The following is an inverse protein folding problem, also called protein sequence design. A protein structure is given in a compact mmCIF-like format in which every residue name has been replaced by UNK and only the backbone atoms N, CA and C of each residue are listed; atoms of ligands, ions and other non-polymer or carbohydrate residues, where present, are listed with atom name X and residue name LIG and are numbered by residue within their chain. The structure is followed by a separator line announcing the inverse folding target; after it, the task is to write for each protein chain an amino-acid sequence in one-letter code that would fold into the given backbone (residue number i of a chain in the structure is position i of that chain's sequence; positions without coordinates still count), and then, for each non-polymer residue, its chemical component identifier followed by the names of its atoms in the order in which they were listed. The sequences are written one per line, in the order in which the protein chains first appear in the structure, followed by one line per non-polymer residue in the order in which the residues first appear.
data_IF_075541875524
#
_entry.id   IF_075541875524
#
_cell.length_a   1.000
_cell.length_b   1.000
_cell.length_c   1.000
_cell.angle_alpha   90.00
_cell.angle_beta   90.00
_cell.angle_gamma   90.00
#
_symmetry.space_group_name_H-M   'P 1'
#
loop_
_entity.id
_entity.type
_entity.pdbx_description
1 polymer ?
#
# COMPACT_ATOMS: atom_id res chain seq x y z
N UNK A 1 2.03 -56.50 -15.45
CA UNK A 1 3.42 -55.55 -15.32
C UNK A 1 3.14 -54.48 -16.16
N UNK A 2 2.12 -53.21 -15.55
CA UNK A 2 1.95 -51.98 -16.34
C UNK A 2 1.85 -51.11 -15.46
N UNK A 3 3.64 -50.18 -15.55
CA UNK A 3 3.77 -49.25 -15.36
C UNK A 3 3.24 -47.66 -15.60
N UNK A 4 2.30 -47.43 -14.24
CA UNK A 4 1.82 -45.65 -14.15
C UNK A 4 2.53 -44.99 -13.84
N UNK A 5 3.11 -44.10 -14.71
CA UNK A 5 3.86 -42.87 -14.63
C UNK A 5 2.64 -42.11 -14.27
N UNK A 6 2.95 -41.63 -13.36
CA UNK A 6 2.05 -40.27 -12.79
C UNK A 6 2.87 -38.66 -13.21
N UNK A 7 2.48 -37.98 -14.11
CA UNK A 7 2.55 -37.18 -14.83
C UNK A 7 2.33 -35.74 -13.78
N UNK A 8 3.57 -35.66 -13.13
CA UNK A 8 3.13 -33.79 -12.02
C UNK A 8 3.50 -32.93 -13.27
N UNK A 9 2.39 -32.40 -13.47
CA UNK A 9 2.37 -30.94 -14.31
C UNK A 9 2.62 -30.12 -13.39
N UNK A 10 4.13 -29.57 -13.75
CA UNK A 10 4.38 -27.93 -13.30
C UNK A 10 3.18 -26.93 -12.73
N UNK A 11 3.17 -26.92 -11.75
CA UNK A 11 2.27 -25.43 -11.14
C UNK A 11 3.24 -24.58 -11.91
N UNK A 12 2.07 -23.56 -12.40
CA UNK A 12 2.53 -22.39 -13.33
C UNK A 12 2.23 -21.49 -11.82
N UNK A 13 3.43 -21.06 -11.69
CA UNK A 13 3.64 -19.56 -10.59
C UNK A 13 2.69 -18.80 -11.50
N UNK A 14 2.02 -18.02 -10.98
CA UNK A 14 0.91 -16.85 -11.41
C UNK A 14 1.75 -15.65 -11.42
N UNK A 15 2.18 -15.06 -12.71
CA UNK A 15 2.87 -14.48 -12.81
C UNK A 15 2.18 -13.24 -11.77
N UNK A 16 3.26 -12.88 -10.92
CA UNK A 16 3.25 -11.06 -10.19
C UNK A 16 2.07 -10.31 -10.89
N UNK A 17 1.18 -10.27 -10.40
CA UNK A 17 0.38 -8.68 -11.29
C UNK A 17 0.93 -7.43 -10.81
N UNK A 18 1.73 -7.04 -10.29
CA UNK A 18 2.14 -6.20 -9.43
C UNK A 18 3.59 -5.32 -10.26
N UNK A 19 3.51 -3.94 -9.93
CA UNK A 19 4.47 -3.32 -10.69
C UNK A 19 5.98 -3.34 -9.89
N UNK A 20 6.77 -3.41 -10.95
CA UNK A 20 8.62 -2.94 -10.50
C UNK A 20 8.31 -1.24 -10.65
N UNK A 21 8.89 -1.12 -9.11
CA UNK A 21 9.02 0.48 -8.94
C UNK A 21 11.18 0.77 -8.52
N UNK A 22 11.19 1.33 -9.20
CA UNK A 22 12.96 1.42 -9.42
C UNK A 22 12.64 2.95 -9.55
N UNK A 23 13.36 4.16 -7.98
CA UNK A 23 14.04 5.55 -7.42
C UNK A 23 15.31 5.27 -7.99
N UNK A 24 15.86 6.23 -8.57
CA UNK A 24 17.26 6.46 -8.55
C UNK A 24 17.87 7.80 -8.27
N UNK A 25 18.39 7.93 -7.38
CA UNK A 25 19.44 9.15 -7.10
C UNK A 25 17.93 10.45 -6.77
N UNK A 26 16.68 10.10 -6.80
CA UNK A 26 15.70 10.74 -6.41
C UNK A 26 15.80 12.24 -5.41
N UNK A 27 15.90 13.45 -6.00
CA UNK A 27 16.09 14.39 -4.77
C UNK A 27 14.32 14.98 -5.42
N UNK A 28 14.12 15.65 -3.96
CA UNK A 28 12.97 16.27 -4.08
C UNK A 28 12.94 17.56 -2.96
N UNK A 29 13.01 18.53 -3.86
CA UNK A 29 13.01 20.16 -3.41
C UNK A 29 11.76 20.92 -3.63
N UNK A 30 11.06 21.65 -2.42
CA UNK A 30 10.23 22.83 -2.52
C UNK A 30 10.93 24.09 -2.21
N UNK A 31 11.14 24.83 -2.75
CA UNK A 31 12.13 25.93 -3.10
C UNK A 31 13.24 25.51 -2.33
N UNK A 32 13.43 26.20 -1.24
CA UNK A 32 15.31 25.80 -0.63
C UNK A 32 15.16 24.74 0.31
N UNK A 33 13.59 24.22 0.58
CA UNK A 33 13.47 22.54 1.33
C UNK A 33 13.84 21.22 0.68
N UNK A 34 14.41 20.71 0.65
CA UNK A 34 14.98 19.40 0.28
C UNK A 34 14.19 18.31 1.23
N UNK A 35 13.41 17.76 0.76
CA UNK A 35 12.33 16.67 1.30
C UNK A 35 13.00 15.54 1.47
N UNK A 36 13.47 15.24 -0.11
CA UNK A 36 14.03 14.07 -0.20
C UNK A 36 15.00 13.72 -1.31
N UNK A 37 16.46 13.53 -0.58
CA UNK A 37 17.90 13.58 -0.71
C UNK A 37 18.36 12.12 -1.46
N UNK A 38 18.88 12.02 -2.55
CA UNK A 38 19.38 11.12 -3.39
C UNK A 38 18.89 9.68 -2.89
N UNK A 39 17.98 9.82 -3.03
CA UNK A 39 16.54 8.52 -2.20
C UNK A 39 16.84 7.85 -3.72
N UNK A 40 17.37 6.38 -3.22
CA UNK A 40 17.38 5.22 -4.42
C UNK A 40 16.59 3.91 -3.72
N UNK A 41 15.51 3.85 -4.59
CA UNK A 41 14.71 2.47 -3.73
C UNK A 41 14.41 1.78 -4.85
N UNK A 42 14.40 0.56 -4.62
CA UNK A 42 13.81 -0.78 -5.38
C UNK A 42 12.82 -1.43 -4.95
N UNK A 43 11.78 -1.76 -5.42
CA UNK A 43 10.30 -2.78 -5.02
C UNK A 43 10.15 -3.18 -5.98
N UNK A 44 10.03 -4.95 -5.50
CA UNK A 44 9.96 -5.73 -6.75
C UNK A 44 8.51 -5.79 -7.16
N UNK A 45 8.12 -6.94 -8.20
CA UNK A 45 6.40 -6.64 -8.25
C UNK A 45 5.76 -8.03 -6.89
N UNK A 46 4.98 -7.56 -6.82
CA UNK A 46 4.02 -7.93 -5.75
C UNK A 46 4.40 -7.91 -4.20
N UNK A 47 5.56 -7.07 -4.18
CA UNK A 47 6.34 -7.02 -2.44
C UNK A 47 5.86 -5.57 -2.01
N UNK A 48 5.52 -5.97 -0.55
CA UNK A 48 4.79 -5.03 -0.06
C UNK A 48 5.71 -4.42 0.96
N UNK A 49 6.13 -3.00 0.93
CA UNK A 49 6.71 -2.19 1.48
C UNK A 49 6.17 -1.38 2.15
N UNK A 50 7.06 -1.26 3.66
CA UNK A 50 6.31 -0.24 4.35
C UNK A 50 7.38 0.55 4.31
N UNK A 51 7.03 2.21 4.86
CA UNK A 51 8.34 2.90 5.21
C UNK A 51 7.98 3.46 6.39
N UNK A 52 8.32 4.04 7.20
CA UNK A 52 8.19 4.47 8.92
C UNK A 52 9.19 5.61 8.90
N UNK A 53 8.89 7.06 9.75
CA UNK A 53 9.98 7.51 10.08
C UNK A 53 9.13 9.23 11.03
N UNK A 54 9.53 10.09 11.37
CA UNK A 54 9.11 10.93 11.84
C UNK A 54 8.16 11.82 11.05
N UNK A 55 7.28 12.71 11.59
CA UNK A 55 6.32 13.59 10.44
C UNK A 55 7.60 14.49 10.06
N UNK A 56 7.23 15.33 8.85
CA UNK A 56 7.74 15.38 7.83
C UNK A 56 9.24 15.08 7.05
N UNK A 57 9.67 13.47 7.47
CA UNK A 57 10.78 13.49 6.90
C UNK A 57 10.71 13.22 5.24
N UNK A 58 9.44 13.19 4.54
CA UNK A 58 9.22 13.20 3.07
C UNK A 58 8.32 12.07 2.73
N UNK A 59 7.84 10.83 3.66
CA UNK A 59 6.96 10.13 3.52
C UNK A 59 5.99 10.03 2.73
N UNK A 60 4.71 11.06 2.59
CA UNK A 60 3.99 11.53 1.76
C UNK A 60 4.35 12.22 0.30
N UNK A 61 5.80 13.01 0.54
CA UNK A 61 6.25 13.03 -0.98
C UNK A 61 6.74 12.10 -1.78
N UNK A 62 7.42 10.71 -0.88
CA UNK A 62 7.68 9.70 -1.95
C UNK A 62 6.12 9.20 -2.24
N UNK A 63 4.98 9.25 -1.25
CA UNK A 63 3.64 8.83 -2.22
C UNK A 63 3.30 9.23 -3.26
N UNK A 64 3.37 10.47 -3.17
CA UNK A 64 3.07 11.74 -4.29
C UNK A 64 3.92 11.84 -5.19
N UNK A 65 5.62 10.99 -5.70
CA UNK A 65 6.41 11.26 -6.82
C UNK A 65 5.58 9.85 -6.99
N UNK A 66 5.59 8.92 -6.46
CA UNK A 66 5.09 7.42 -6.91
C UNK A 66 4.02 7.68 -8.11
N UNK A 67 2.78 8.19 -7.12
CA UNK A 67 1.76 8.50 -8.01
C UNK A 67 2.01 9.32 -9.03
N UNK A 68 2.75 9.98 -9.19
CA UNK A 68 2.60 10.72 -10.87
C UNK A 68 2.02 12.30 -10.24
N UNK A 69 1.89 12.67 -8.47
CA UNK A 69 0.89 13.77 -8.52
C UNK A 69 2.19 15.06 -8.60
N UNK A 70 3.45 14.66 -7.74
CA UNK A 70 4.91 15.32 -8.19
C UNK A 70 5.88 15.13 -8.90
N UNK A 71 6.54 15.66 -9.23
CA UNK A 71 8.06 15.49 -10.09
C UNK A 71 9.07 15.20 -9.71
N UNK A 72 10.31 14.19 -9.39
CA UNK A 72 11.21 14.60 -8.91
C UNK A 72 12.39 15.61 -9.56
N UNK A 73 12.80 16.91 -8.76
CA UNK A 73 13.78 17.68 -8.75
C UNK A 73 15.36 17.35 -9.45
N UNK A 74 15.32 16.16 -9.25
CA UNK A 74 16.73 14.96 -9.82
C UNK A 74 16.63 13.77 -9.65
N UNK A 75 17.34 12.76 -10.48
CA UNK A 75 16.88 11.55 -10.52
C UNK A 75 15.81 11.06 -11.36
N UNK A 76 15.50 9.66 -11.15
CA UNK A 76 14.40 9.17 -12.06
C UNK A 76 13.87 8.08 -11.07
N UNK A 77 12.33 8.35 -11.77
CA UNK A 77 11.40 7.34 -11.00
C UNK A 77 10.73 6.27 -12.30
N UNK A 78 10.93 4.70 -12.88
CA UNK A 78 10.91 3.90 -13.07
C UNK A 78 10.43 2.90 -12.85
N UNK A 79 8.76 2.67 -13.51
CA UNK A 79 7.61 1.65 -13.29
C UNK A 79 7.40 0.67 -14.70
N UNK A 80 7.93 -0.18 -13.77
CA UNK A 80 7.96 -1.78 -15.35
C UNK A 80 8.79 -1.32 -16.69
N UNK A 81 10.02 -0.47 -15.95
CA UNK A 81 10.96 -0.16 -17.64
C UNK A 81 10.81 1.19 -18.02
N UNK A 82 9.62 1.88 -17.90
CA UNK A 82 9.40 2.50 -17.95
C UNK A 82 9.85 4.21 -17.53
N UNK A 83 10.14 5.14 -17.74
CA UNK A 83 10.30 6.56 -16.59
C UNK A 83 8.82 7.05 -16.64
N UNK A 84 8.54 7.31 -15.21
CA UNK A 84 7.44 8.20 -14.84
C UNK A 84 7.46 9.68 -15.07
N UNK A 85 6.68 10.18 -16.26
CA UNK A 85 6.64 11.93 -16.65
C UNK A 85 5.62 12.07 -16.16
N UNK A 86 4.26 11.47 -16.16
CA UNK A 86 3.10 11.81 -15.78
C UNK A 86 2.18 10.95 -14.61
N UNK A 87 0.97 11.57 -14.43
CA UNK A 87 -0.39 10.43 -13.73
C UNK A 87 0.22 9.16 -13.83
N UNK A 88 0.47 8.61 -12.68
CA UNK A 88 0.56 6.67 -12.59
C UNK A 88 -0.79 6.35 -12.52
N UNK A 89 -1.66 5.91 -13.73
CA UNK A 89 -2.51 5.45 -13.95
C UNK A 89 -2.26 4.03 -13.38
N UNK A 90 -1.21 3.23 -13.38
CA UNK A 90 -1.24 1.97 -13.24
C UNK A 90 -1.37 1.79 -11.10
N UNK A 91 -1.48 3.16 -10.46
CA UNK A 91 -0.96 3.00 -9.41
C UNK A 91 -2.71 3.55 -8.52
N UNK A 92 -2.84 3.08 -7.38
CA UNK A 92 -4.00 4.39 -6.88
C UNK A 92 -3.65 4.41 -5.23
N UNK A 93 -4.16 5.45 -4.87
CA UNK A 93 -4.11 6.04 -3.18
C UNK A 93 -5.20 6.18 -2.36
N UNK A 94 -4.92 5.26 -1.30
CA UNK A 94 -5.04 5.45 0.02
C UNK A 94 -5.03 6.32 0.62
N UNK A 95 -5.71 7.26 1.02
CA UNK A 95 -5.20 8.54 1.63
C UNK A 95 -5.74 8.05 3.22
N UNK A 96 -5.31 8.32 4.71
CA UNK A 96 -5.54 8.79 5.74
C UNK A 96 -7.12 8.67 6.06
N UNK A 97 -7.53 10.21 5.35
CA UNK A 97 -8.87 10.62 5.44
C UNK A 97 -9.51 9.88 3.94
N UNK A 98 -10.26 8.98 4.45
CA UNK A 98 -11.63 8.14 3.34
C UNK A 98 -11.51 9.31 1.85
N UNK A 99 -11.49 10.56 2.20
CA UNK A 99 -12.12 11.28 0.89
C UNK A 99 -13.32 10.94 -0.01
N UNK A 100 -14.39 10.61 0.84
CA UNK A 100 -15.58 9.92 0.32
C UNK A 100 -16.77 11.39 -0.11
N UNK A 101 -17.20 11.14 -1.15
CA UNK A 101 -17.76 12.55 -1.42
C UNK A 101 -19.41 11.97 -0.20
N UNK A 102 -19.68 13.09 -0.07
CA UNK A 102 -20.68 12.96 1.04
C UNK A 102 -22.14 13.09 0.13
N UNK A 103 -21.92 13.52 -0.66
CA UNK A 103 -23.25 13.82 -1.71
C UNK A 103 -23.73 12.72 -2.22
N UNK A 104 -22.77 11.26 -2.61
CA UNK A 104 -22.62 10.55 -3.46
C UNK A 104 -22.69 9.09 -2.16
N UNK A 105 -23.54 8.27 -3.20
CA UNK A 105 -23.80 6.65 -2.19
C UNK A 105 -22.49 6.18 -2.27
N UNK A 106 -22.73 5.33 -1.36
CA UNK A 106 -21.32 4.41 -1.46
C UNK A 106 -20.64 3.42 -2.86
N UNK A 107 -21.89 2.74 -3.56
CA UNK A 107 -21.33 2.63 -4.61
C UNK A 107 -20.94 3.39 -5.50
N UNK A 108 -21.50 4.61 -5.36
CA UNK A 108 -20.85 5.72 -6.40
C UNK A 108 -19.59 6.06 -6.19
N UNK A 109 -19.24 6.57 -4.90
CA UNK A 109 -17.86 6.43 -4.22
C UNK A 109 -17.30 5.83 -4.90
N UNK A 110 -17.15 4.36 -4.73
CA UNK A 110 -16.77 3.23 -5.38
C UNK A 110 -16.12 3.29 -7.06
N UNK A 111 -17.38 3.71 -7.76
CA UNK A 111 -17.68 3.72 -8.85
C UNK A 111 -16.38 4.60 -9.77
N UNK A 112 -15.82 5.92 -8.52
CA UNK A 112 -15.19 6.87 -9.22
C UNK A 112 -14.05 6.12 -10.02
N UNK A 113 -13.91 6.62 -11.26
CA UNK A 113 -12.81 6.94 -12.04
C UNK A 113 -13.11 5.37 -13.11
N UNK A 114 -14.22 4.73 -12.31
CA UNK A 114 -14.60 3.50 -14.13
C UNK A 114 -15.30 3.96 -14.72
N UNK A 115 -14.70 3.87 -16.29
CA UNK A 115 -16.10 4.20 -17.61
C UNK A 115 -16.87 3.14 -18.04
N UNK A 116 -16.51 1.52 -17.79
CA UNK A 116 -17.61 0.65 -17.96
C UNK A 116 -17.47 -0.41 -16.88
N UNK A 117 -18.79 -1.27 -17.12
CA UNK A 117 -18.73 -2.21 -16.27
C UNK A 117 -18.80 -1.79 -14.75
N UNK A 118 -19.16 -0.32 -14.87
CA UNK A 118 -18.99 0.01 -13.18
C UNK A 118 -19.75 -0.06 -11.85
N UNK A 119 -20.67 -0.58 -12.24
CA UNK A 119 -21.62 -1.35 -11.28
C UNK A 119 -21.38 -2.74 -11.06
N UNK A 120 -21.14 -3.69 -11.44
CA UNK A 120 -20.86 -5.24 -11.76
C UNK A 120 -19.08 -4.97 -10.51
N UNK A 121 -18.33 -3.96 -11.08
CA UNK A 121 -17.14 -3.90 -10.61
C UNK A 121 -17.19 -3.31 -9.37
N UNK A 122 -17.94 -1.91 -8.98
CA UNK A 122 -18.45 -1.20 -7.39
C UNK A 122 -19.07 -2.59 -6.91
N UNK A 123 -19.68 -3.77 -7.19
CA UNK A 123 -20.72 -4.82 -6.42
C UNK A 123 -19.47 -5.92 -5.58
N UNK A 124 -18.10 -6.07 -7.06
CA UNK A 124 -17.11 -7.41 -6.05
C UNK A 124 -16.48 -6.55 -5.42
N UNK A 125 -16.24 -5.08 -5.59
CA UNK A 125 -15.10 -4.61 -4.32
C UNK A 125 -15.52 -3.85 -3.17
N UNK A 126 -17.01 -3.77 -3.41
CA UNK A 126 -17.73 -3.63 -1.98
C UNK A 126 -17.72 -5.32 -1.52
N UNK A 127 -17.81 -6.28 -2.17
CA UNK A 127 -17.81 -7.62 -1.48
C UNK A 127 -16.49 -8.04 -0.97
N UNK A 128 -15.42 -7.38 -1.96
CA UNK A 128 -13.89 -8.07 -0.84
C UNK A 128 -13.82 -7.34 0.62
N UNK A 129 -14.71 -6.09 0.60
CA UNK A 129 -14.30 -5.37 1.71
C UNK A 129 -15.36 -5.54 3.02
N UNK A 130 -16.07 -6.37 2.39
CA UNK A 130 -17.68 -7.01 3.27
C UNK A 130 -18.52 -5.93 3.60
N UNK A 131 -19.09 -4.99 2.81
CA UNK A 131 -19.94 -3.95 2.33
C UNK A 131 -20.64 -3.67 1.40
N UNK A 132 -21.32 -4.34 0.57
CA UNK A 132 -21.87 -4.77 -0.18
C UNK A 132 -23.56 -4.83 -0.17
N UNK A 133 -23.83 -5.40 1.44
CA UNK A 133 -24.62 -4.72 2.09
C UNK A 133 -25.35 -3.21 1.98
N UNK A 134 -24.44 -2.49 1.95
CA UNK A 134 -23.93 -0.80 1.88
C UNK A 134 -23.97 -0.42 0.76
N UNK A 135 -24.04 -0.87 0.00
CA UNK A 135 -23.59 -0.23 -1.43
C UNK A 135 -24.85 1.38 -2.07
N UNK A 136 -26.21 1.20 -1.50
CA UNK A 136 -27.01 1.94 -1.83
C UNK A 136 -27.16 2.72 -0.38
N UNK A 137 -26.17 3.13 0.26
CA UNK A 137 -25.98 3.79 2.06
C UNK A 137 -25.56 5.05 1.57
N UNK A 138 -25.80 6.08 2.00
CA UNK A 138 -24.95 7.48 2.52
C UNK A 138 -23.99 7.25 3.12
N UNK A 139 -22.59 7.68 2.32
CA UNK A 139 -21.53 7.93 3.35
C UNK A 139 -21.42 8.63 4.58
N UNK A 140 -22.71 9.48 4.85
CA UNK A 140 -22.57 10.63 5.89
C UNK A 140 -23.27 9.52 7.14
N UNK A 141 -23.55 8.26 7.23
CA UNK A 141 -24.44 6.95 7.75
C UNK A 141 -23.30 6.28 8.43
N UNK A 142 -22.21 6.18 7.64
CA UNK A 142 -21.29 5.00 7.88
C UNK A 142 -19.76 5.21 9.18
N UNK A 143 -19.57 4.54 9.79
CA UNK A 143 -18.62 4.54 11.13
C UNK A 143 -17.17 4.92 10.13
N UNK A 144 -15.84 5.40 10.81
CA UNK A 144 -14.89 5.71 10.74
C UNK A 144 -14.11 4.65 9.69
N UNK A 145 -14.51 2.92 10.31
CA UNK A 145 -13.33 1.95 9.61
C UNK A 145 -14.52 1.84 8.60
N UNK A 146 -16.18 1.98 8.13
CA UNK A 146 -16.52 1.40 7.15
C UNK A 146 -16.09 2.79 6.12
N UNK A 147 -15.62 3.50 6.37
CA UNK A 147 -15.41 5.04 5.10
C UNK A 147 -14.64 4.22 4.97
N UNK A 148 -13.04 3.73 5.87
CA UNK A 148 -11.76 3.67 5.13
C UNK A 148 -11.69 2.25 4.44
N UNK A 149 -12.79 1.34 5.18
CA UNK A 149 -13.20 -0.33 4.09
C UNK A 149 -13.39 0.63 2.46
N UNK A 150 -14.50 1.18 2.56
CA UNK A 150 -14.54 1.87 1.47
C UNK A 150 -14.05 2.64 0.37
N UNK A 151 -12.95 3.46 1.07
CA UNK A 151 -11.29 4.25 0.30
C UNK A 151 -10.90 2.80 -0.42
N UNK A 152 -10.90 2.10 0.58
CA UNK A 152 -9.97 0.49 0.28
C UNK A 152 -10.94 -0.08 -1.17
N UNK A 153 -11.93 -0.35 -0.97
CA UNK A 153 -13.02 -0.74 -2.41
C UNK A 153 -12.77 0.07 -3.40
N UNK A 154 -12.65 1.77 -2.95
CA UNK A 154 -12.77 2.35 -4.31
C UNK A 154 -11.27 2.42 -4.97
N UNK A 155 -10.13 2.15 -4.24
CA UNK A 155 -8.87 1.92 -4.56
C UNK A 155 -8.84 0.58 -5.61
N UNK A 156 -9.21 -0.70 -5.03
CA UNK A 156 -9.21 -2.31 -6.07
C UNK A 156 -10.08 -1.96 -7.04
N UNK A 157 -11.33 -1.22 -7.11
CA UNK A 157 -12.78 -1.45 -7.91
C UNK A 157 -11.38 -1.54 -9.73
N UNK A 158 -10.72 -0.64 -9.45
CA UNK A 158 -9.76 -0.27 -10.71
C UNK A 158 -8.57 -1.59 -10.85
N UNK A 159 -8.18 -2.55 -9.56
CA UNK A 159 -7.34 -3.44 -10.25
C UNK A 159 -6.14 -3.06 -10.45
N UNK A 160 -5.53 -2.00 -9.65
CA UNK A 160 -4.43 -1.42 -9.59
C UNK A 160 -3.24 -2.90 -9.19
N UNK A 161 -1.76 -2.26 -10.17
CA UNK A 161 -0.83 -2.97 -9.96
C UNK A 161 -0.11 -2.56 -8.40
N UNK A 162 -0.19 -1.18 -8.50
CA UNK A 162 0.43 -0.29 -7.34
C UNK A 162 -0.20 0.16 -6.39
N UNK A 163 -0.66 -0.17 -5.24
CA UNK A 163 -1.22 0.37 -4.11
C UNK A 163 -0.48 1.00 -2.93
N UNK A 164 -0.74 2.35 -2.90
CA UNK A 164 -0.08 3.29 -2.36
C UNK A 164 -1.11 3.64 -1.00
N UNK A 165 0.06 3.74 0.17
CA UNK A 165 -1.07 3.54 1.04
C UNK A 165 -0.55 4.58 2.01
N UNK A 166 -1.56 5.92 2.24
CA UNK A 166 -0.57 6.75 3.18
C UNK A 166 -1.69 6.80 4.71
N UNK A 167 -1.07 6.62 5.64
CA UNK A 167 -1.62 6.38 7.05
C UNK A 167 -2.73 5.64 7.30
N UNK A 168 -3.07 4.71 6.48
CA UNK A 168 -4.78 4.23 5.93
C UNK A 168 -4.98 3.84 7.15
N UNK A 169 -4.27 3.72 8.24
CA UNK A 169 -5.11 3.04 9.77
C UNK A 169 -5.28 4.10 11.06
N UNK A 170 -4.59 5.25 10.59
CA UNK A 170 -4.37 5.71 11.97
C UNK A 170 -5.53 6.71 12.68
N UNK A 171 -6.67 6.64 11.93
CA UNK A 171 -7.80 7.09 12.55
C UNK A 171 -8.60 6.38 13.11
N UNK A 172 -7.97 5.18 13.24
CA UNK A 172 -8.87 4.04 13.23
C UNK A 172 -8.74 3.46 14.92
N UNK A 173 -10.20 3.13 15.48
CA UNK A 173 -9.78 2.73 17.17
C UNK A 173 -9.28 0.95 16.81
N UNK A 174 -8.73 0.73 17.95
CA UNK A 174 -7.50 -0.83 17.82
C UNK A 174 -8.20 -1.91 17.92
N UNK A 175 -9.55 -2.24 17.62
CA UNK A 175 -10.14 -3.45 17.04
C UNK A 175 -10.65 -3.48 15.63
N UNK A 176 -10.83 -1.86 15.05
CA UNK A 176 -11.24 -2.25 13.79
C UNK A 176 -9.77 -1.61 12.89
N UNK A 177 -8.57 -1.28 13.27
CA UNK A 177 -7.42 -1.58 13.17
C UNK A 177 -6.37 -2.33 12.76
N UNK A 178 -6.69 -3.67 13.84
CA UNK A 178 -6.61 -4.68 13.38
C UNK A 178 -7.34 -5.81 12.18
N UNK A 179 -8.66 -5.25 12.28
CA UNK A 179 -9.60 -6.11 11.05
C UNK A 179 -9.15 -5.12 9.40
N UNK A 180 -8.93 -4.45 9.79
CA UNK A 180 -8.61 -3.42 8.55
C UNK A 180 -6.92 -4.10 7.95
N UNK A 181 -6.23 -4.26 8.95
CA UNK A 181 -4.71 -5.07 8.92
C UNK A 181 -5.10 -6.16 8.23
N UNK A 182 -5.21 -7.00 9.12
CA UNK A 182 -5.75 -8.59 8.13
C UNK A 182 -6.53 -8.42 6.99
N UNK A 183 -7.89 -7.51 6.63
CA UNK A 183 -8.35 -7.49 5.05
C UNK A 183 -7.32 -7.21 4.24
N UNK A 184 -6.02 -5.77 4.49
CA UNK A 184 -5.88 -5.57 3.75
C UNK A 184 -4.51 -6.46 3.33
N UNK A 185 -4.08 -7.39 4.03
CA UNK A 185 -3.27 -8.30 4.03
C UNK A 185 -3.69 -9.38 2.89
N UNK A 186 -4.95 -10.53 3.36
CA UNK A 186 -5.73 -11.24 2.67
C UNK A 186 -5.83 -10.52 1.33
N UNK A 187 -6.10 -8.91 0.94
CA UNK A 187 -6.51 -8.62 -0.42
C UNK A 187 -5.32 -8.92 -1.03
N UNK A 188 -4.33 -8.31 -0.23
CA UNK A 188 -2.70 -8.23 -1.17
C UNK A 188 -1.90 -9.78 -1.38
N UNK A 189 -2.47 -10.69 -0.84
CA UNK A 189 -1.87 -12.31 -0.90
C UNK A 189 -2.76 -12.70 -1.88
N UNK A 190 -4.00 -12.06 -2.02
CA UNK A 190 -5.11 -13.08 -2.95
C UNK A 190 -4.91 -12.24 -5.18
N UNK A 191 -4.15 -10.62 -4.90
CA UNK A 191 -4.74 -9.87 -5.79
C UNK A 191 -2.75 -9.97 -6.30
N UNK A 192 -1.91 -10.00 -5.28
CA UNK A 192 -0.49 -9.97 -5.27
C UNK A 192 -0.11 -8.62 -6.20
N UNK A 193 -0.77 -7.23 -6.13
CA UNK A 193 -0.35 -6.32 -6.49
C UNK A 193 0.99 -5.53 -5.46
N UNK A 194 1.63 -5.07 -6.31
CA UNK A 194 2.75 -3.97 -5.23
C UNK A 194 2.04 -2.96 -4.07
N UNK A 195 2.74 -3.07 -3.11
CA UNK A 195 2.30 -2.30 -2.06
C UNK A 195 3.12 -1.54 -1.78
N UNK A 196 3.05 -0.21 -1.29
CA UNK A 196 3.68 0.35 -0.32
C UNK A 196 2.58 1.35 0.88
N UNK A 197 3.35 1.53 2.07
CA UNK A 197 2.54 1.56 3.17
C UNK A 197 3.60 2.38 3.47
N UNK A 198 2.88 3.95 3.74
CA UNK A 198 3.66 5.00 4.23
C UNK A 198 2.74 5.17 5.89
N UNK A 199 3.09 5.08 7.00
CA UNK A 199 2.92 4.83 8.45
C UNK A 199 3.83 5.56 9.64
N UNK A 200 3.39 6.30 10.44
CA UNK A 200 4.18 6.54 11.39
C UNK A 200 4.28 5.30 12.96
N UNK A 201 3.50 4.25 12.45
CA UNK A 201 2.80 3.01 13.35
C UNK A 201 3.96 1.68 12.88
N UNK A 202 4.91 1.71 13.59
CA UNK A 202 5.98 0.49 13.39
C UNK A 202 5.51 -0.96 13.91
N UNK A 203 4.68 -1.54 14.83
CA UNK A 203 3.56 -2.41 14.52
C UNK A 203 3.24 -2.66 13.26
N UNK A 204 2.46 -1.51 12.77
CA UNK A 204 1.52 -1.83 11.51
C UNK A 204 2.69 -1.94 10.32
N UNK A 205 3.90 -1.14 10.18
CA UNK A 205 4.99 -1.68 9.51
C UNK A 205 5.45 -2.97 8.96
N UNK A 206 5.90 -3.40 10.52
CA UNK A 206 6.00 -5.15 10.73
C UNK A 206 5.50 -6.11 10.63
N UNK A 207 4.10 -5.79 11.26
CA UNK A 207 2.90 -6.29 10.57
C UNK A 207 2.81 -7.05 8.69
N UNK A 208 2.58 -5.48 8.06
CA UNK A 208 1.83 -5.74 6.49
C UNK A 208 3.16 -6.04 5.48
N UNK A 209 4.52 -5.36 6.50
CA UNK A 209 5.67 -5.12 5.11
C UNK A 209 6.17 -6.44 4.62
N UNK A 210 6.60 -6.52 3.71
CA UNK A 210 7.82 -7.91 3.81
C UNK A 210 9.34 -7.10 3.78
N UNK A 211 9.62 -5.90 3.78
CA UNK A 211 10.39 -4.90 3.93
C UNK A 211 9.64 -3.92 4.60
N UNK A 212 10.34 -3.31 5.36
CA UNK A 212 10.81 -2.19 6.63
C UNK A 212 11.57 -1.12 5.85
N UNK A 213 11.31 -0.02 5.84
CA UNK A 213 11.88 1.27 5.19
C UNK A 213 11.81 2.45 6.41
N UNK A 214 12.91 2.64 7.05
CA UNK A 214 13.12 3.69 8.15
C UNK A 214 14.05 5.06 6.94
N UNK A 215 12.53 6.25 6.94
CA UNK A 215 13.19 7.32 6.40
C UNK A 215 13.57 8.68 7.12
N UNK A 216 14.62 8.95 7.52
CA UNK A 216 15.26 10.20 8.26
C UNK A 216 15.68 11.02 7.36
N UNK A 217 15.07 12.59 7.47
CA UNK A 217 15.79 13.33 6.70
C UNK A 217 15.87 13.34 5.49
N UNK A 218 14.49 12.79 4.70
CA UNK A 218 15.16 12.61 3.47
C UNK A 218 15.68 11.48 2.64
N UNK A 219 16.29 10.71 3.58
CA UNK A 219 17.49 9.57 3.10
C UNK A 219 16.72 8.40 4.12
N UNK A 220 17.37 7.11 3.23
CA UNK A 220 16.72 5.62 3.72
C UNK A 220 17.94 5.81 4.79
N UNK A 221 17.72 5.19 6.00
CA UNK A 221 18.71 4.74 7.14
C UNK A 221 18.75 3.64 7.89
N UNK A 222 17.35 2.35 7.38
CA UNK A 222 17.23 1.18 7.52
C UNK A 222 16.34 0.85 6.07
N UNK A 223 16.74 -0.47 5.98
CA UNK A 223 15.90 -0.92 4.87
C UNK A 223 16.20 -2.54 5.19
N UNK A 224 14.85 -3.28 5.76
CA UNK A 224 15.12 -4.19 6.68
C UNK A 224 14.26 -5.35 6.36
N UNK A 225 14.17 -6.55 5.42
CA UNK A 225 13.17 -7.69 5.71
C UNK A 225 13.06 -8.60 6.44
N UNK A 226 11.47 -8.73 6.60
CA UNK A 226 10.57 -9.31 7.52
C UNK A 226 10.43 -10.47 7.29
N UNK A 227 11.20 -11.35 7.29
CA UNK A 227 11.12 -13.01 6.54
C UNK A 227 10.30 -13.93 7.89
N UNK A 228 8.92 -13.33 8.43
CA UNK A 228 8.29 -13.89 9.24
C UNK A 228 6.97 -14.58 8.10
N UNK A 229 6.64 -16.01 8.64
CA UNK A 229 5.25 -15.92 7.94
C UNK A 229 4.19 -15.41 8.01
N UNK A 230 3.26 -15.32 7.37
CA UNK A 230 2.11 -14.58 7.18
C UNK A 230 0.77 -15.83 7.67
N UNK A 231 -0.10 -15.57 8.80
CA UNK A 231 -0.64 -14.53 9.36
C UNK A 231 0.53 -13.77 10.37
N UNK A 232 1.05 -13.10 10.25
CA UNK A 232 2.06 -12.39 11.73
C UNK A 232 1.74 -12.55 13.05
N UNK A 233 1.96 -12.96 14.15
CA UNK A 233 1.53 -12.83 15.35
C UNK A 233 2.14 -11.52 16.26
N UNK A 234 1.56 -11.04 17.04
CA UNK A 234 2.32 -9.84 17.66
C UNK A 234 3.03 -10.83 19.12
N UNK A 235 3.15 -11.71 19.58
CA UNK A 235 3.39 -12.64 20.05
C UNK A 235 4.65 -13.29 20.01
N UNK A 236 4.94 -13.00 18.33
CA UNK A 236 6.41 -13.54 17.98
C UNK A 236 7.77 -12.94 18.62
N UNK A 237 8.55 -13.74 19.22
CA UNK A 237 9.35 -12.72 19.85
C UNK A 237 10.30 -12.31 18.32
N UNK A 238 10.53 -12.83 17.08
CA UNK A 238 11.43 -12.35 16.64
C UNK A 238 10.71 -10.86 15.69
N UNK A 239 9.26 -10.86 15.58
CA UNK A 239 8.60 -9.77 15.30
C UNK A 239 8.70 -8.49 16.66
N UNK A 240 8.53 -8.88 17.54
CA UNK A 240 9.12 -7.73 18.70
C UNK A 240 10.27 -7.20 18.13
N UNK A 241 11.49 -8.15 18.24
CA UNK A 241 13.21 -7.94 17.85
C UNK A 241 13.31 -6.89 16.96
N UNK A 242 12.41 -7.37 15.93
CA UNK A 242 12.24 -6.22 14.54
C UNK A 242 11.44 -4.75 14.65
N UNK A 243 10.48 -4.89 15.29
CA UNK A 243 9.95 -3.72 15.72
C UNK A 243 10.76 -2.62 16.71
N UNK A 244 11.42 -3.56 17.53
CA UNK A 244 12.49 -2.81 18.76
C UNK A 244 13.47 -2.03 17.79
N UNK A 245 14.15 -2.66 16.85
CA UNK A 245 15.18 -2.41 15.73
C UNK A 245 14.94 -1.25 14.85
N UNK A 246 13.71 -1.24 14.33
CA UNK A 246 13.26 -0.12 13.98
C UNK A 246 13.12 1.16 14.34
N UNK A 247 11.85 0.96 15.89
CA UNK A 247 11.87 1.72 17.02
C UNK A 247 13.22 2.76 16.99
N UNK A 248 14.36 1.40 17.69
CA UNK A 248 15.25 2.32 18.22
C UNK A 248 16.54 3.09 16.78
N UNK A 249 15.97 2.61 15.58
CA UNK A 249 16.84 3.79 14.15
C UNK A 249 15.97 5.16 14.45
N UNK A 250 14.54 5.01 14.47
CA UNK A 250 13.81 5.85 14.92
C UNK A 250 13.97 6.96 15.66
N UNK A 251 14.50 6.44 16.70
CA UNK A 251 14.24 7.21 18.22
C UNK A 251 15.83 7.68 18.69
N UNK A 252 17.12 7.17 18.08
CA UNK A 252 18.38 7.60 17.97
C UNK A 252 18.99 9.18 17.37
N UNK A 253 18.41 9.96 17.06
CA UNK A 253 18.17 11.51 16.72
C UNK A 253 16.91 12.10 16.85
#
# INVERSE_FOLDING_TARGET
MTNTQTSHAPTQATAATGTHVWLNGVTKAFGDLTVLDDFSLEILPGEFVAVVGKSGCGKSTLLRLLAGLETPTQGEIVLDGQRLNKLNTKARVMFQDSRLLPWRKVIENVALGLKEQARPRSHWALQQVGLDSRAQAWTTVLSGGQKQRIALARALVTQPNLLLLDEPLGALDALTRIDMQRLIETLWQEQRFTALLVTHDVEEAVMLGDRVIVIQAGRIELDVAVHLPRPRNLADPELARLKQKVLHQILQN
#
